data_IF_622927143907
#
_entry.id   IF_622927143907
#
_cell.length_a   1.000
_cell.length_b   1.000
_cell.length_c   1.000
_cell.angle_alpha   90.00
_cell.angle_beta   90.00
_cell.angle_gamma   90.00
#
_symmetry.space_group_name_H-M   'P 1'
#
loop_
_entity.id
_entity.type
_entity.pdbx_description
1 polymer ?
#
# COMPACT_ATOMS: atom_id res chain seq x y z
N UNK A 1 -0.10 62.96 -55.76
CA UNK A 1 0.18 62.85 -54.12
C UNK A 1 -0.38 61.09 -54.16
N UNK A 2 -1.95 61.07 -54.69
CA UNK A 2 -2.86 59.94 -53.76
C UNK A 2 -2.26 58.26 -54.46
N UNK A 3 -1.92 58.02 -55.89
CA UNK A 3 -0.99 56.68 -56.02
C UNK A 3 -0.37 56.46 -55.02
N UNK A 4 0.89 57.19 -54.92
CA UNK A 4 2.20 57.02 -53.90
C UNK A 4 1.21 56.78 -52.43
N UNK A 5 0.28 57.04 -51.79
CA UNK A 5 -0.12 57.10 -51.14
C UNK A 5 -1.06 55.51 -50.72
N UNK A 6 -1.28 54.99 -51.71
CA UNK A 6 -1.99 54.04 -52.10
C UNK A 6 -0.65 52.66 -52.40
N UNK A 7 0.31 53.07 -52.73
CA UNK A 7 1.06 51.82 -52.92
C UNK A 7 1.84 51.32 -51.52
N UNK A 8 2.10 52.53 -50.41
CA UNK A 8 2.78 52.44 -49.62
C UNK A 8 2.06 51.74 -48.53
N UNK A 9 1.02 52.45 -48.73
CA UNK A 9 -0.57 51.05 -47.66
C UNK A 9 -0.43 49.68 -47.72
N UNK A 10 -0.30 49.87 -49.11
CA UNK A 10 -0.73 48.16 -49.80
C UNK A 10 0.62 47.41 -49.79
N UNK A 11 2.40 48.10 -49.52
CA UNK A 11 3.15 47.04 -49.64
C UNK A 11 3.46 47.54 -47.41
N UNK A 12 2.93 48.25 -46.76
CA UNK A 12 2.47 48.13 -45.35
C UNK A 12 2.00 46.93 -44.59
N UNK A 13 0.83 47.10 -45.44
CA UNK A 13 -0.30 46.10 -45.12
C UNK A 13 0.38 44.57 -45.03
N UNK A 14 0.72 44.38 -46.30
CA UNK A 14 1.99 42.93 -47.11
C UNK A 14 2.52 42.38 -46.00
N UNK A 15 3.47 43.82 -45.35
CA UNK A 15 4.67 43.46 -44.91
C UNK A 15 4.23 42.79 -42.78
N UNK A 16 3.08 43.18 -42.91
CA UNK A 16 2.59 43.31 -41.44
C UNK A 16 2.12 41.91 -41.16
N UNK A 17 1.00 41.68 -42.50
CA UNK A 17 0.67 40.48 -42.74
C UNK A 17 1.93 39.45 -42.81
N UNK A 18 2.95 39.40 -43.72
CA UNK A 18 4.11 38.33 -43.37
C UNK A 18 4.80 38.15 -42.30
N UNK A 19 4.76 39.83 -41.50
CA UNK A 19 5.54 39.09 -39.92
C UNK A 19 4.14 38.77 -39.45
N UNK A 20 3.05 38.87 -39.58
CA UNK A 20 2.11 38.33 -38.31
C UNK A 20 1.90 36.71 -38.93
N UNK A 21 1.88 36.51 -40.17
CA UNK A 21 2.13 35.01 -40.58
C UNK A 21 3.52 34.18 -40.07
N UNK A 22 4.45 34.89 -40.27
CA UNK A 22 5.57 34.38 -39.28
C UNK A 22 5.85 34.53 -37.90
N UNK A 23 5.22 34.99 -37.35
CA UNK A 23 4.93 35.31 -36.14
C UNK A 23 3.89 34.15 -35.36
N UNK A 24 2.74 34.12 -36.49
CA UNK A 24 1.92 32.46 -35.70
C UNK A 24 2.40 31.37 -36.23
N UNK A 25 3.53 31.32 -36.95
CA UNK A 25 4.03 30.08 -37.76
C UNK A 25 5.37 29.91 -36.67
N UNK A 26 5.84 30.70 -36.08
CA UNK A 26 7.42 30.82 -34.78
C UNK A 26 6.39 30.47 -33.34
N UNK A 27 4.92 30.87 -33.70
CA UNK A 27 4.15 29.89 -32.35
C UNK A 27 3.44 29.16 -31.99
N UNK A 28 2.94 28.64 -33.61
CA UNK A 28 2.82 27.26 -33.84
C UNK A 28 3.49 25.99 -33.26
N UNK A 29 5.19 26.50 -33.72
CA UNK A 29 6.19 25.98 -33.50
C UNK A 29 6.57 25.41 -31.93
N UNK A 30 6.11 26.80 -31.49
CA UNK A 30 6.41 26.83 -30.31
C UNK A 30 5.65 26.50 -28.77
N UNK A 31 4.36 25.86 -29.71
CA UNK A 31 3.55 24.51 -28.39
C UNK A 31 3.35 23.66 -28.91
N UNK A 32 4.30 22.80 -29.70
CA UNK A 32 4.53 21.24 -29.48
C UNK A 32 5.84 21.37 -28.29
N UNK A 33 4.65 20.98 -27.57
CA UNK A 33 5.47 20.66 -26.09
C UNK A 33 5.23 19.18 -26.32
N UNK A 34 6.86 19.01 -26.64
CA UNK A 34 7.61 17.61 -26.72
C UNK A 34 7.57 16.94 -25.33
N UNK A 35 6.27 16.42 -25.53
CA UNK A 35 5.81 15.20 -24.71
C UNK A 35 6.96 14.40 -24.68
N UNK A 36 7.90 14.80 -23.79
CA UNK A 36 9.19 13.55 -23.64
C UNK A 36 8.31 12.87 -22.96
N UNK A 37 8.31 11.57 -24.18
CA UNK A 37 7.93 9.89 -23.65
C UNK A 37 8.78 9.63 -22.43
N UNK A 38 7.76 9.14 -21.22
CA UNK A 38 7.95 9.08 -19.98
C UNK A 38 8.27 7.44 -19.65
N UNK A 39 9.52 7.14 -20.22
CA UNK A 39 9.98 5.87 -20.02
C UNK A 39 10.33 5.03 -19.06
N UNK A 40 10.25 6.26 -17.91
CA UNK A 40 11.38 6.10 -16.63
C UNK A 40 10.03 4.91 -15.69
N UNK A 41 10.76 3.99 -14.96
CA UNK A 41 10.44 3.08 -13.39
C UNK A 41 10.31 3.88 -12.23
N UNK A 42 9.07 3.87 -11.66
CA UNK A 42 9.86 4.44 -10.06
C UNK A 42 9.48 2.63 -9.23
N UNK A 43 9.75 3.15 -8.03
CA UNK A 43 9.53 1.58 -6.61
C UNK A 43 7.93 2.04 -7.01
N UNK A 44 7.52 3.37 -6.69
CA UNK A 44 5.90 2.58 -6.55
C UNK A 44 5.05 2.28 -7.74
N UNK A 45 5.57 2.10 -8.62
CA UNK A 45 5.02 1.64 -9.94
C UNK A 45 5.20 0.22 -10.03
N UNK A 46 5.78 -0.18 -9.54
CA UNK A 46 6.18 -1.96 -9.56
C UNK A 46 5.49 -2.29 -8.10
N UNK A 47 4.98 -3.54 -8.09
CA UNK A 47 4.35 -4.68 -7.41
C UNK A 47 4.83 -5.72 -7.43
N UNK A 48 5.89 -6.57 -6.49
CA UNK A 48 6.23 -8.10 -6.93
C UNK A 48 5.78 -8.89 -5.80
N UNK A 49 5.08 -10.04 -5.96
CA UNK A 49 4.36 -10.56 -5.32
C UNK A 49 4.47 -12.29 -5.72
N UNK A 50 4.93 -13.16 -4.04
CA UNK A 50 5.39 -14.48 -4.73
C UNK A 50 3.99 -15.76 -4.83
N UNK A 51 4.97 -16.37 -6.48
CA UNK A 51 3.65 -17.59 -6.73
C UNK A 51 3.41 -18.46 -5.60
N UNK A 52 2.62 -19.31 -5.89
CA UNK A 52 2.12 -20.21 -4.80
C UNK A 52 2.93 -21.21 -4.47
N UNK A 53 3.49 -21.15 -6.00
CA UNK A 53 4.17 -22.53 -6.39
C UNK A 53 5.84 -22.88 -6.10
N UNK A 54 5.96 -21.48 -7.32
CA UNK A 54 7.64 -21.22 -6.94
C UNK A 54 7.75 -20.06 -7.74
N UNK A 55 8.83 -19.24 -7.90
CA UNK A 55 8.90 -17.87 -8.34
C UNK A 55 8.20 -16.63 -7.95
N UNK A 56 7.76 -15.95 -8.87
CA UNK A 56 7.20 -14.84 -8.48
C UNK A 56 6.25 -14.07 -9.67
N UNK A 57 5.21 -12.94 -8.94
CA UNK A 57 4.82 -12.14 -10.45
C UNK A 57 4.89 -10.96 -10.41
N UNK A 58 5.60 -10.07 -11.25
CA UNK A 58 6.15 -8.80 -11.58
C UNK A 58 5.32 -8.00 -12.23
N UNK A 59 4.73 -7.11 -11.46
CA UNK A 59 3.50 -6.11 -12.27
C UNK A 59 4.11 -5.13 -12.07
N UNK A 60 4.07 -4.40 -13.53
CA UNK A 60 4.51 -3.15 -13.91
C UNK A 60 3.44 -2.01 -14.55
N UNK A 61 3.19 -0.83 -13.61
CA UNK A 61 2.26 -0.27 -14.47
C UNK A 61 2.58 0.54 -15.70
N UNK A 62 1.97 0.28 -16.75
CA UNK A 62 1.63 1.36 -18.15
C UNK A 62 1.75 2.29 -17.50
N UNK A 63 2.30 3.49 -18.14
CA UNK A 63 2.35 4.75 -18.57
C UNK A 63 2.18 4.58 -20.06
N UNK A 64 1.90 5.96 -20.49
CA UNK A 64 1.36 6.30 -21.81
C UNK A 64 2.39 6.24 -22.85
N UNK A 65 2.36 5.85 -23.84
CA UNK A 65 3.17 5.34 -24.86
C UNK A 65 4.15 4.48 -24.60
N UNK A 66 4.16 3.57 -23.38
CA UNK A 66 4.91 2.62 -23.12
C UNK A 66 4.48 1.55 -23.49
N UNK A 67 4.70 0.66 -24.75
CA UNK A 67 4.05 -0.47 -25.16
C UNK A 67 4.61 -1.81 -25.17
N UNK A 68 5.80 -2.06 -24.24
CA UNK A 68 5.94 -3.53 -23.83
C UNK A 68 7.40 -2.93 -22.90
N UNK A 69 7.53 -3.97 -21.81
CA UNK A 69 8.16 -4.05 -21.12
C UNK A 69 9.50 -5.67 -21.17
N UNK A 70 10.74 -5.50 -21.13
CA UNK A 70 11.48 -6.59 -21.01
C UNK A 70 12.52 -6.65 -19.65
N UNK A 71 12.90 -7.80 -18.93
CA UNK A 71 13.61 -7.91 -17.73
C UNK A 71 14.89 -8.30 -17.99
N UNK A 72 15.97 -7.35 -18.20
CA UNK A 72 17.35 -7.54 -18.46
C UNK A 72 18.40 -7.04 -17.47
N UNK A 73 19.15 -7.80 -17.57
CA UNK A 73 20.79 -7.62 -16.90
C UNK A 73 21.16 -5.65 -17.17
N UNK A 74 21.47 -5.46 -16.12
CA UNK A 74 21.80 -3.58 -15.71
C UNK A 74 23.02 -3.27 -16.88
N UNK A 75 23.53 -3.78 -17.19
CA UNK A 75 24.74 -3.57 -17.96
C UNK A 75 24.10 -2.59 -19.33
N UNK A 76 24.55 -1.52 -19.63
CA UNK A 76 24.66 -0.50 -21.05
C UNK A 76 25.32 -0.95 -22.08
N UNK A 77 24.98 -1.81 -23.13
CA UNK A 77 25.78 -1.50 -24.22
C UNK A 77 26.65 -0.23 -24.52
N UNK A 78 28.00 -0.01 -23.89
CA UNK A 78 28.51 1.35 -24.28
C UNK A 78 28.40 1.74 -25.65
N UNK A 79 28.45 1.23 -26.51
CA UNK A 79 28.20 1.24 -28.02
C UNK A 79 27.22 1.20 -28.89
N UNK A 80 26.08 1.10 -27.81
CA UNK A 80 24.69 0.77 -27.94
C UNK A 80 24.39 0.12 -29.35
N UNK A 81 25.39 -1.04 -29.64
CA UNK A 81 24.79 -2.04 -31.22
C UNK A 81 24.48 -2.90 -30.74
N UNK A 82 24.48 -3.62 -29.59
CA UNK A 82 23.40 -4.83 -29.16
C UNK A 82 22.39 -4.66 -28.11
N UNK A 83 21.37 -5.32 -28.32
CA UNK A 83 20.84 -5.42 -26.92
C UNK A 83 21.07 -6.13 -26.17
N UNK A 84 20.94 -5.62 -24.66
CA UNK A 84 21.22 -6.31 -23.92
C UNK A 84 21.03 -7.80 -23.29
N UNK A 85 21.54 -8.21 -22.46
CA UNK A 85 21.57 -9.83 -22.07
C UNK A 85 19.96 -9.64 -21.50
N UNK A 86 18.82 -10.09 -21.94
CA UNK A 86 17.89 -10.31 -21.40
C UNK A 86 17.67 -11.83 -20.83
N UNK A 87 16.81 -11.52 -19.55
CA UNK A 87 16.56 -12.25 -18.86
C UNK A 87 15.38 -13.62 -19.37
N UNK A 88 15.76 -15.15 -19.47
CA UNK A 88 14.83 -15.81 -19.83
C UNK A 88 14.71 -17.31 -18.60
N UNK A 89 13.38 -17.67 -19.29
CA UNK A 89 12.96 -18.70 -18.23
C UNK A 89 13.56 -19.92 -18.81
N UNK A 90 14.00 -20.96 -18.19
CA UNK A 90 14.11 -22.53 -18.81
C UNK A 90 12.96 -23.32 -19.16
N UNK A 91 12.08 -22.71 -18.89
CA UNK A 91 10.20 -23.25 -18.76
C UNK A 91 9.35 -22.33 -19.58
N UNK A 92 9.04 -22.69 -20.78
CA UNK A 92 7.92 -21.76 -20.86
C UNK A 92 6.90 -21.49 -19.70
N UNK A 93 6.43 -20.49 -20.21
CA UNK A 93 5.31 -19.89 -18.52
C UNK A 93 4.44 -19.20 -19.85
N UNK A 94 2.99 -19.55 -19.36
CA UNK A 94 1.77 -18.59 -19.95
C UNK A 94 1.69 -17.22 -20.38
N UNK A 95 2.42 -17.10 -18.86
CA UNK A 95 2.22 -15.52 -18.31
C UNK A 95 2.94 -14.73 -19.18
N UNK A 96 4.13 -14.58 -19.83
CA UNK A 96 5.13 -14.55 -20.48
C UNK A 96 4.91 -14.74 -21.81
N UNK A 97 3.93 -15.36 -21.95
CA UNK A 97 3.31 -16.63 -23.17
C UNK A 97 4.49 -16.74 -24.62
N UNK A 98 3.94 -16.20 -25.73
CA UNK A 98 5.15 -16.58 -26.92
C UNK A 98 5.22 -15.41 -27.53
N UNK A 99 5.63 -14.23 -26.54
CA UNK A 99 6.08 -12.83 -27.06
C UNK A 99 7.35 -13.09 -27.72
N UNK A 100 7.04 -12.50 -29.24
CA UNK A 100 8.10 -12.54 -30.19
C UNK A 100 9.06 -11.00 -29.96
N UNK A 101 9.89 -11.23 -29.51
CA UNK A 101 11.05 -10.86 -29.29
C UNK A 101 12.00 -10.16 -30.61
N UNK A 102 12.49 -8.65 -30.41
CA UNK A 102 12.99 -8.35 -31.51
C UNK A 102 14.70 -7.84 -31.17
N UNK A 103 15.80 -8.77 -31.91
CA UNK A 103 16.72 -8.09 -31.67
C UNK A 103 17.69 -7.61 -32.80
N UNK A 104 18.33 -6.18 -32.56
CA UNK A 104 18.94 -5.33 -34.09
C UNK A 104 17.68 -5.54 -34.85
N UNK A 105 16.66 -5.36 -34.94
CA UNK A 105 15.75 -5.12 -35.97
C UNK A 105 14.74 -6.15 -36.56
N UNK A 106 15.02 -7.17 -35.99
CA UNK A 106 14.66 -8.59 -36.63
C UNK A 106 13.76 -9.71 -35.27
N UNK A 107 12.50 -10.01 -35.75
CA UNK A 107 12.51 -11.54 -34.83
C UNK A 107 13.01 -11.90 -34.87
N UNK A 108 13.31 -12.55 -33.59
CA UNK A 108 14.23 -13.79 -32.84
C UNK A 108 13.53 -15.17 -32.99
N UNK A 109 14.10 -16.45 -33.91
CA UNK A 109 13.70 -17.73 -33.25
C UNK A 109 12.87 -17.52 -32.78
N UNK A 110 11.51 -18.88 -32.78
CA UNK A 110 11.04 -19.01 -31.67
C UNK A 110 11.34 -19.51 -30.65
N UNK A 111 12.48 -20.86 -30.82
CA UNK A 111 13.21 -21.00 -29.82
C UNK A 111 13.99 -20.66 -28.46
N UNK A 112 14.70 -19.10 -29.51
CA UNK A 112 15.13 -18.26 -28.59
C UNK A 112 14.21 -16.96 -27.88
N UNK A 113 13.35 -16.88 -28.19
CA UNK A 113 12.31 -15.72 -27.89
C UNK A 113 11.18 -16.13 -26.93
N UNK A 114 10.81 -17.71 -27.27
CA UNK A 114 9.57 -18.58 -26.62
C UNK A 114 9.80 -18.46 -25.09
N UNK A 115 11.01 -18.51 -24.35
CA UNK A 115 11.15 -18.42 -22.69
C UNK A 115 11.85 -16.99 -22.49
N UNK A 116 11.47 -16.10 -23.64
CA UNK A 116 11.98 -14.73 -23.14
C UNK A 116 11.18 -13.75 -22.09
N UNK A 117 11.44 -13.08 -20.94
CA UNK A 117 10.29 -12.41 -19.74
C UNK A 117 10.43 -10.97 -20.65
N UNK A 118 9.34 -11.23 -21.25
CA UNK A 118 8.96 -9.63 -21.86
C UNK A 118 7.32 -9.64 -21.91
N UNK A 119 6.58 -8.73 -21.79
CA UNK A 119 5.14 -8.54 -22.17
C UNK A 119 4.81 -7.39 -22.88
N UNK A 120 4.15 -7.52 -23.94
CA UNK A 120 3.18 -6.62 -24.68
C UNK A 120 1.88 -6.66 -24.64
N UNK A 121 1.56 -7.24 -23.58
CA UNK A 121 -0.36 -7.39 -23.32
C UNK A 121 -0.54 -6.95 -21.79
N UNK A 122 -1.29 -5.37 -21.73
CA UNK A 122 -1.93 -4.95 -20.79
C UNK A 122 -3.13 -5.64 -19.95
N UNK A 123 -2.80 -5.92 -18.81
CA UNK A 123 -3.83 -6.27 -17.69
C UNK A 123 -4.17 -5.22 -16.67
N UNK A 124 -4.90 -5.68 -16.12
CA UNK A 124 -5.85 -4.91 -15.27
C UNK A 124 -5.24 -5.28 -13.80
N UNK A 125 -4.48 -4.27 -13.13
CA UNK A 125 -4.72 -4.75 -11.56
C UNK A 125 -5.17 -3.96 -10.63
N UNK A 126 -5.40 -4.30 -9.39
CA UNK A 126 -6.67 -3.76 -8.24
C UNK A 126 -5.98 -2.30 -8.31
N UNK A 127 -4.93 -2.72 -7.94
CA UNK A 127 -3.77 -1.41 -7.03
C UNK A 127 -3.41 -0.05 -8.36
N UNK A 128 -2.36 -0.96 -9.28
CA UNK A 128 -1.95 -0.08 -10.16
C UNK A 128 -2.30 0.37 -11.46
N UNK A 129 -3.48 -0.31 -11.37
CA UNK A 129 -4.41 0.09 -13.12
C UNK A 129 -4.20 -0.75 -14.13
N UNK A 130 -3.69 -0.09 -15.10
CA UNK A 130 -3.05 -0.73 -16.37
C UNK A 130 -1.49 -1.42 -16.24
N UNK A 131 -1.10 -2.57 -16.42
CA UNK A 131 -0.14 -3.18 -16.03
C UNK A 131 0.52 -4.22 -16.94
N UNK A 132 1.82 -4.39 -17.29
CA UNK A 132 2.57 -5.16 -18.07
C UNK A 132 2.99 -6.72 -16.26
N UNK A 133 2.78 -7.52 -16.90
CA UNK A 133 2.70 -8.57 -15.91
C UNK A 133 3.83 -9.34 -16.90
N UNK A 134 4.94 -9.54 -15.89
CA UNK A 134 5.64 -10.47 -15.94
C UNK A 134 5.80 -12.17 -14.66
N UNK A 135 6.02 -13.16 -15.34
CA UNK A 135 6.40 -14.34 -13.92
C UNK A 135 7.94 -14.53 -14.28
N UNK A 136 8.64 -14.43 -13.14
CA UNK A 136 10.03 -14.54 -12.52
C UNK A 136 10.02 -16.11 -12.45
N UNK A 137 10.53 -17.44 -13.09
CA UNK A 137 11.23 -18.05 -11.74
C UNK A 137 12.37 -17.71 -10.60
N UNK A 138 12.18 -18.90 -9.76
CA UNK A 138 13.35 -18.54 -8.36
C UNK A 138 14.76 -18.58 -9.50
N UNK A 139 15.37 -18.88 -10.66
CA UNK A 139 16.52 -18.63 -11.20
C UNK A 139 16.09 -17.98 -12.95
N UNK A 140 16.76 -16.96 -12.80
CA UNK A 140 16.68 -16.53 -14.28
C UNK A 140 17.78 -16.43 -15.16
N UNK A 141 17.96 -16.96 -16.03
CA UNK A 141 19.23 -17.20 -17.38
C UNK A 141 19.31 -15.98 -17.88
N UNK A 142 20.36 -15.53 -18.27
CA UNK A 142 20.78 -14.61 -19.31
C UNK A 142 21.78 -14.40 -20.06
N UNK A 143 21.44 -13.70 -21.20
CA UNK A 143 22.22 -13.97 -22.24
C UNK A 143 21.96 -14.88 -23.39
N UNK A 144 22.36 -15.44 -24.21
CA UNK A 144 22.22 -16.30 -25.22
C UNK A 144 23.36 -17.55 -25.44
N UNK A 145 23.22 -18.33 -25.84
CA UNK A 145 24.58 -19.45 -26.00
C UNK A 145 25.49 -19.30 -26.80
N UNK A 146 25.80 -17.68 -27.36
CA UNK A 146 26.88 -17.55 -28.03
C UNK A 146 27.25 -16.01 -27.48
N UNK A 147 26.90 -15.46 -26.33
CA UNK A 147 27.06 -14.81 -25.76
C UNK A 147 27.42 -14.50 -24.36
N UNK A 148 27.56 -13.93 -23.82
CA UNK A 148 27.97 -13.64 -22.37
C UNK A 148 26.50 -14.23 -21.50
N UNK A 149 26.59 -15.51 -20.98
CA UNK A 149 25.91 -16.38 -20.24
C UNK A 149 26.03 -16.57 -19.01
N UNK A 150 24.87 -16.70 -18.27
CA UNK A 150 25.18 -17.19 -16.72
C UNK A 150 23.73 -17.19 -16.01
N UNK A 151 23.35 -17.23 -14.70
CA UNK A 151 22.33 -17.45 -13.96
C UNK A 151 22.61 -16.36 -13.00
N UNK A 152 21.57 -16.05 -12.31
CA UNK A 152 20.88 -15.49 -11.33
C UNK A 152 19.56 -16.00 -10.65
N UNK A 153 19.66 -16.11 -9.33
CA UNK A 153 18.71 -16.71 -7.77
C UNK A 153 18.25 -15.53 -8.12
N UNK A 154 16.82 -15.42 -7.85
CA UNK A 154 16.37 -14.69 -7.10
C UNK A 154 15.83 -14.63 -6.13
N UNK A 155 16.45 -13.72 -5.30
CA UNK A 155 16.27 -13.53 -3.82
C UNK A 155 15.97 -12.24 -3.58
N UNK A 156 16.22 -12.07 -1.84
CA UNK A 156 16.14 -10.49 -1.49
C UNK A 156 17.74 -9.72 -1.58
N UNK A 157 17.24 -8.30 -2.27
CA UNK A 157 18.49 -7.84 -2.62
C UNK A 157 19.29 -8.02 -4.35
N UNK A 158 18.55 -8.84 -5.14
CA UNK A 158 18.64 -9.37 -6.28
C UNK A 158 18.33 -7.88 -6.91
N UNK A 159 19.46 -7.03 -7.61
CA UNK A 159 19.59 -6.45 -8.82
C UNK A 159 19.44 -6.49 -10.22
N UNK A 160 18.56 -5.79 -10.82
CA UNK A 160 17.98 -6.64 -12.18
C UNK A 160 17.58 -4.97 -12.86
N UNK A 161 17.63 -5.11 -14.32
CA UNK A 161 16.89 -3.95 -14.80
C UNK A 161 15.81 -4.37 -15.19
N UNK A 162 14.31 -3.68 -15.63
CA UNK A 162 13.26 -3.63 -16.50
C UNK A 162 13.41 -2.41 -16.92
N UNK A 163 13.60 -3.08 -18.74
CA UNK A 163 13.62 -2.06 -19.45
C UNK A 163 12.40 -1.78 -20.69
N UNK A 164 11.88 -0.64 -20.48
CA UNK A 164 10.38 -0.25 -20.97
C UNK A 164 10.81 0.49 -22.39
N UNK A 165 9.64 0.29 -23.55
CA UNK A 165 9.97 0.90 -25.13
C UNK A 165 8.70 1.22 -25.23
N UNK A 166 9.08 2.45 -26.01
CA UNK A 166 7.95 2.89 -27.06
C UNK A 166 7.07 2.38 -27.68
N UNK A 167 7.86 0.62 -28.36
CA UNK A 167 7.01 -0.03 -29.39
C UNK A 167 7.10 -1.81 -28.61
N UNK A 168 6.21 -2.40 -29.12
CA UNK A 168 5.63 -3.76 -28.25
C UNK A 168 7.01 -4.77 -28.79
N UNK A 169 6.49 -6.04 -28.24
CA UNK A 169 7.88 -6.74 -28.21
C UNK A 169 9.13 -6.85 -28.17
N UNK A 170 9.28 -5.54 -27.42
CA UNK A 170 10.40 -5.27 -27.14
C UNK A 170 11.42 -4.63 -28.13
N UNK A 171 10.76 -3.96 -29.06
CA UNK A 171 11.64 -3.54 -30.17
C UNK A 171 12.36 -2.50 -29.79
N UNK A 172 14.02 -2.76 -30.65
CA UNK A 172 14.74 -1.50 -30.27
C UNK A 172 14.82 -0.55 -31.32
N UNK A 173 14.06 -0.70 -32.20
CA UNK A 173 13.68 0.31 -33.86
C UNK A 173 13.28 1.60 -33.00
N UNK A 174 12.37 1.85 -31.80
CA UNK A 174 11.73 3.14 -30.56
C UNK A 174 12.45 3.27 -29.81
N UNK A 175 12.40 4.13 -29.12
CA UNK A 175 12.66 4.50 -27.51
C UNK A 175 12.56 3.34 -26.51
N UNK A 176 13.45 3.60 -25.93
CA UNK A 176 13.65 2.60 -24.82
C UNK A 176 14.67 2.96 -23.63
N UNK A 177 14.33 2.69 -22.36
CA UNK A 177 15.20 3.37 -21.25
C UNK A 177 15.12 1.67 -20.08
N UNK A 178 16.37 1.52 -19.48
CA UNK A 178 16.90 0.85 -18.54
C UNK A 178 16.29 1.49 -17.17
N UNK A 179 15.76 0.97 -16.39
CA UNK A 179 15.41 1.38 -14.63
C UNK A 179 15.44 0.17 -13.58
N UNK A 180 16.65 -0.10 -13.67
CA UNK A 180 17.46 -0.82 -12.28
C UNK A 180 16.77 -0.97 -10.85
N UNK A 181 16.46 -1.90 -10.42
CA UNK A 181 15.78 -1.87 -9.71
C UNK A 181 16.49 -3.62 -8.63
N UNK A 182 15.93 -3.23 -7.13
CA UNK A 182 16.81 -4.01 -6.57
C UNK A 182 14.99 -4.55 -5.59
N UNK A 183 15.11 -6.44 -6.16
CA UNK A 183 14.12 -7.19 -5.30
C UNK A 183 14.13 -6.70 -3.86
N UNK A 184 13.22 -6.13 -3.28
CA UNK A 184 12.85 -5.44 -2.02
C UNK A 184 11.63 -6.43 -1.03
N UNK A 185 11.73 -8.09 -1.49
CA UNK A 185 10.58 -8.99 -0.72
C UNK A 185 10.75 -8.16 0.74
N UNK A 186 9.72 -7.53 1.39
CA UNK A 186 8.87 -8.14 2.08
C UNK A 186 8.34 -9.12 2.06
N UNK A 187 9.02 -10.09 2.87
CA UNK A 187 7.61 -11.13 2.76
C UNK A 187 6.77 -10.63 3.86
N UNK A 188 5.66 -10.04 2.80
CA UNK A 188 4.10 -10.79 2.97
C UNK A 188 4.09 -11.93 3.02
N UNK A 189 3.97 -12.25 3.02
CA UNK A 189 3.05 -13.72 3.20
C UNK A 189 2.14 -13.48 2.49
N UNK A 190 1.86 -13.43 1.85
CA UNK A 190 0.62 -13.46 0.85
C UNK A 190 -0.21 -14.21 1.81
N UNK A 191 -1.36 -13.53 2.30
CA UNK A 191 -2.71 -14.09 3.06
C UNK A 191 -2.89 -14.67 1.54
N UNK A 192 -2.98 -15.92 1.80
CA UNK A 192 -4.04 -16.56 0.78
C UNK A 192 -5.15 -15.80 1.36
N UNK A 193 -5.75 -15.00 -0.54
CA UNK A 193 -6.98 -14.89 0.11
C UNK A 193 -7.85 -16.28 -0.12
N UNK A 194 -7.90 -16.84 1.39
CA UNK A 194 -8.41 -17.86 1.71
C UNK A 194 -9.62 -17.02 1.17
N UNK A 195 -10.36 -17.35 0.01
CA UNK A 195 -12.37 -17.01 0.56
C UNK A 195 -12.58 -18.23 1.26
N UNK A 196 -12.22 -17.36 2.58
CA UNK A 196 -12.48 -17.68 3.88
C UNK A 196 -14.39 -17.61 3.57
N UNK A 197 -15.07 -19.00 3.67
CA UNK A 197 -15.81 -18.80 4.34
C UNK A 197 -15.34 -18.87 5.68
N UNK A 198 -15.77 -17.27 5.92
CA UNK A 198 -15.91 -16.78 7.38
C UNK A 198 -16.40 -17.36 8.58
N UNK A 199 -15.48 -18.03 9.10
CA UNK A 199 -15.23 -19.75 10.03
C UNK A 199 -16.07 -17.88 11.53
N UNK A 200 -16.88 -17.53 11.29
CA UNK A 200 -17.72 -16.94 12.27
C UNK A 200 -17.89 -17.65 13.62
N UNK A 201 -17.80 -18.79 13.47
CA UNK A 201 -18.15 -19.87 14.78
C UNK A 201 -16.98 -19.73 15.37
N UNK A 202 -15.22 -19.17 15.28
CA UNK A 202 -14.66 -18.78 16.35
C UNK A 202 -14.80 -17.76 17.15
N UNK A 203 -15.55 -16.95 16.45
CA UNK A 203 -15.78 -15.51 17.68
C UNK A 203 -16.75 -15.24 18.29
N UNK A 204 -16.39 -14.88 19.26
CA UNK A 204 -18.14 -14.78 20.42
C UNK A 204 -19.13 -13.91 19.36
N UNK A 205 -20.45 -14.40 19.00
CA UNK A 205 -21.37 -14.27 18.04
C UNK A 205 -21.82 -12.68 18.35
N UNK A 206 -22.16 -12.36 19.95
CA UNK A 206 -22.73 -11.44 20.72
C UNK A 206 -21.21 -10.50 19.88
N UNK A 207 -19.96 -10.20 20.71
CA UNK A 207 -18.90 -9.63 20.16
C UNK A 207 -18.58 -9.07 19.03
N UNK A 208 -19.20 -10.17 17.98
CA UNK A 208 -19.43 -9.84 16.59
C UNK A 208 -19.93 -8.64 15.85
N UNK A 209 -21.43 -9.03 16.61
CA UNK A 209 -22.80 -8.38 16.11
C UNK A 209 -22.03 -6.81 16.42
N UNK A 210 -22.11 -6.41 17.65
CA UNK A 210 -21.53 -5.06 18.40
C UNK A 210 -20.19 -4.13 18.03
N UNK A 211 -19.66 -4.90 17.46
CA UNK A 211 -18.15 -4.77 16.71
C UNK A 211 -18.65 -4.07 15.41
N UNK A 212 -19.33 -4.79 14.49
CA UNK A 212 -19.90 -4.78 13.47
C UNK A 212 -20.76 -3.22 13.79
N UNK A 213 -21.79 -3.08 14.48
CA UNK A 213 -22.28 -1.53 14.61
C UNK A 213 -21.79 -0.51 14.97
N UNK A 214 -20.91 -0.97 16.18
CA UNK A 214 -19.82 0.38 16.19
C UNK A 214 -18.66 0.76 15.07
N UNK A 215 -18.81 -0.05 14.16
CA UNK A 215 -17.71 0.42 12.95
C UNK A 215 -18.48 0.78 11.85
N UNK A 216 -19.37 1.85 11.98
CA UNK A 216 -20.70 2.03 10.96
C UNK A 216 -20.09 2.91 9.90
N UNK A 217 -19.15 3.45 10.30
CA UNK A 217 -18.43 4.76 9.76
C UNK A 217 -16.74 4.19 9.57
N UNK A 218 -16.32 3.44 10.02
CA UNK A 218 -15.10 2.62 9.93
C UNK A 218 -15.22 1.61 9.59
N UNK A 219 -13.63 0.34 9.93
CA UNK A 219 -13.42 -0.60 9.26
C UNK A 219 -13.46 -1.38 10.14
N UNK A 220 -14.28 -2.82 9.78
CA UNK A 220 -14.16 -3.92 10.99
C UNK A 220 -12.91 -5.12 9.96
N UNK A 221 -12.50 -6.07 11.09
CA UNK A 221 -11.58 -6.81 10.85
C UNK A 221 -11.62 -7.85 11.76
N UNK A 222 -11.24 -9.02 11.12
CA UNK A 222 -11.77 -10.49 11.62
C UNK A 222 -10.13 -10.92 12.12
N UNK A 223 -9.81 -11.16 13.21
CA UNK A 223 -8.40 -11.43 12.84
C UNK A 223 -8.24 -12.92 13.33
N UNK A 224 -7.01 -13.11 12.87
CA UNK A 224 -7.08 -15.11 12.72
C UNK A 224 -6.40 -15.04 14.50
N UNK A 225 -5.97 -14.33 15.39
CA UNK A 225 -5.81 -14.52 16.76
C UNK A 225 -3.97 -13.54 16.32
N UNK A 226 -3.09 -13.96 17.23
CA UNK A 226 -2.11 -13.31 17.82
C UNK A 226 -1.18 -12.88 16.40
N UNK A 227 -1.46 -13.92 16.08
CA UNK A 227 -0.21 -13.89 14.61
C UNK A 227 -0.90 -13.25 13.60
N UNK A 228 -1.91 -12.83 13.84
CA UNK A 228 -2.39 -11.94 12.53
C UNK A 228 -2.73 -10.82 12.97
N UNK A 229 -2.51 -9.79 14.30
CA UNK A 229 -3.57 -8.77 14.77
C UNK A 229 -2.24 -7.86 14.54
N UNK A 230 -1.18 -7.42 14.48
CA UNK A 230 0.01 -6.58 13.93
C UNK A 230 -0.15 -6.42 12.51
N UNK A 231 -0.53 -7.07 11.94
CA UNK A 231 -1.07 -6.89 10.20
C UNK A 231 -2.25 -6.26 10.23
N UNK A 232 -3.10 -6.57 11.03
CA UNK A 232 -4.55 -6.28 10.73
C UNK A 232 -4.75 -4.87 11.56
N UNK A 233 -3.81 -4.53 12.20
CA UNK A 233 -3.69 -3.08 13.08
C UNK A 233 -3.40 -2.27 11.97
N UNK A 234 -2.03 -2.90 10.99
CA UNK A 234 -1.24 -1.97 10.03
C UNK A 234 -2.23 -1.99 9.18
N UNK A 235 -3.44 -2.59 8.43
CA UNK A 235 -4.14 -2.62 7.66
C UNK A 235 -4.97 -1.51 8.07
N UNK A 236 -5.34 -1.23 9.19
CA UNK A 236 -6.47 -0.10 9.78
C UNK A 236 -5.63 1.54 9.11
N UNK A 237 -4.46 1.47 9.32
CA UNK A 237 -3.37 2.46 9.40
C UNK A 237 -3.11 3.14 7.68
N UNK A 238 -3.22 1.75 6.77
CA UNK A 238 -3.67 2.21 5.45
C UNK A 238 -4.17 2.73 4.91
N UNK A 239 -5.50 2.94 5.78
CA UNK A 239 -6.49 3.68 4.87
C UNK A 239 -6.85 4.76 5.25
N UNK A 240 -5.79 5.48 6.38
CA UNK A 240 -5.33 6.89 6.44
C UNK A 240 -4.52 7.58 5.38
N UNK A 241 -5.15 8.89 5.17
CA UNK A 241 -4.15 9.81 4.30
C UNK A 241 -3.45 9.84 4.60
N UNK A 242 -1.80 9.64 4.14
CA UNK A 242 -0.20 9.71 4.50
C UNK A 242 0.17 11.27 4.64
N UNK A 243 -0.88 11.69 3.94
CA UNK A 243 0.16 13.59 3.75
C UNK A 243 -0.67 14.45 5.07
N UNK A 244 -1.43 14.27 6.00
CA UNK A 244 -2.04 14.76 6.81
C UNK A 244 -1.45 14.37 8.17
N UNK A 245 -2.07 15.14 9.23
CA UNK A 245 -1.44 14.65 10.74
C UNK A 245 -2.64 13.45 11.02
N UNK A 246 -2.48 12.92 11.72
CA UNK A 246 -2.91 11.76 12.17
C UNK A 246 -2.68 11.54 13.79
N UNK A 247 -4.13 11.21 14.51
CA UNK A 247 -4.32 11.30 15.54
C UNK A 247 -4.87 9.48 15.98
N UNK A 248 -4.24 8.50 16.44
CA UNK A 248 -4.89 7.58 16.78
C UNK A 248 -4.79 6.94 18.30
N UNK A 249 -5.88 6.41 18.49
CA UNK A 249 -5.99 5.60 19.49
C UNK A 249 -5.93 4.18 19.59
N UNK A 250 -4.99 3.58 20.21
CA UNK A 250 -5.83 2.09 20.56
C UNK A 250 -6.34 1.83 21.51
N UNK A 251 -7.70 1.40 21.82
CA UNK A 251 -8.39 0.83 22.48
C UNK A 251 -8.42 -0.52 23.12
N UNK A 252 -7.85 -1.09 23.37
CA UNK A 252 -7.36 -2.67 23.55
C UNK A 252 -7.88 -3.34 24.69
N UNK A 253 -8.68 -4.67 24.96
CA UNK A 253 -8.95 -5.05 25.56
C UNK A 253 -8.25 -6.13 26.43
N UNK A 254 -7.90 -5.70 27.87
CA UNK A 254 -6.71 -6.27 28.41
C UNK A 254 -7.08 -7.02 29.52
N UNK A 255 -8.31 -7.91 29.48
CA UNK A 255 -8.46 -9.10 30.22
C UNK A 255 -8.12 -10.64 29.83
N UNK A 256 -8.16 -11.42 30.63
CA UNK A 256 -7.34 -12.57 30.73
C UNK A 256 -7.06 -12.96 29.62
N UNK A 257 -8.11 -13.61 28.40
CA UNK A 257 -8.03 -14.07 27.36
C UNK A 257 -7.58 -13.06 26.21
N UNK A 258 -7.41 -11.86 26.46
CA UNK A 258 -6.28 -11.35 25.47
C UNK A 258 -4.88 -11.36 26.13
N UNK A 259 -4.61 -12.41 26.59
CA UNK A 259 -2.90 -12.26 26.98
C UNK A 259 -2.01 -12.53 25.61
N UNK A 260 -2.22 -13.67 25.38
CA UNK A 260 -1.81 -14.27 24.13
C UNK A 260 -1.21 -13.17 22.87
N UNK A 261 -2.33 -12.43 22.79
CA UNK A 261 -2.32 -11.19 21.20
C UNK A 261 -1.81 -10.01 22.13
N UNK A 262 -1.61 -9.40 23.24
CA UNK A 262 -0.79 -8.95 23.81
C UNK A 262 0.03 -9.11 23.73
N UNK A 263 0.71 -10.41 24.57
CA UNK A 263 1.83 -10.47 24.52
C UNK A 263 2.41 -10.59 23.27
N UNK A 264 1.74 -11.12 22.05
CA UNK A 264 2.38 -11.16 20.86
C UNK A 264 2.53 -9.55 19.97
N UNK A 265 1.79 -8.63 20.38
CA UNK A 265 1.53 -7.41 19.85
C UNK A 265 2.91 -6.72 20.62
N UNK A 266 3.30 -6.84 21.94
CA UNK A 266 4.21 -6.11 22.35
C UNK A 266 5.85 -6.38 21.62
N UNK A 267 6.00 -7.63 21.24
CA UNK A 267 6.98 -8.26 20.92
C UNK A 267 7.04 -7.83 19.15
N UNK A 268 6.19 -7.46 18.39
CA UNK A 268 6.05 -7.40 16.88
C UNK A 268 5.53 -6.00 16.27
N UNK A 269 4.95 -5.50 17.50
CA UNK A 269 3.72 -4.02 16.64
C UNK A 269 5.15 -2.68 16.21
N UNK A 270 5.77 -2.77 17.49
CA UNK A 270 6.75 -1.73 17.03
C UNK A 270 7.24 -1.13 15.91
N UNK A 271 8.70 -2.17 15.49
CA UNK A 271 9.13 -2.11 14.54
C UNK A 271 8.64 -1.97 13.19
N UNK A 272 7.36 -2.87 13.05
CA UNK A 272 6.51 -2.56 11.71
C UNK A 272 5.55 -1.26 11.72
N UNK A 273 5.36 -0.76 13.08
CA UNK A 273 4.44 0.20 13.31
C UNK A 273 5.95 1.66 12.84
N UNK A 274 6.65 1.55 12.86
CA UNK A 274 7.68 2.44 12.85
C UNK A 274 7.35 2.69 11.77
N UNK A 275 8.15 1.95 10.74
CA UNK A 275 8.31 1.73 9.27
C UNK A 275 7.01 2.24 8.58
N UNK A 276 5.69 2.09 9.40
CA UNK A 276 4.08 2.63 9.01
C UNK A 276 4.45 4.17 8.93
N UNK A 277 4.53 4.61 10.16
CA UNK A 277 4.73 5.94 10.52
C UNK A 277 5.59 6.73 9.74
N UNK A 278 6.81 6.49 9.08
CA UNK A 278 7.32 7.11 8.21
C UNK A 278 6.84 7.69 7.28
N UNK A 279 5.80 6.92 6.59
CA UNK A 279 4.65 7.27 5.89
C UNK A 279 3.63 8.72 5.93
N UNK A 280 4.00 9.15 6.98
CA UNK A 280 3.10 10.18 7.48
C UNK A 280 3.56 11.48 7.95
N UNK A 281 2.85 12.66 8.08
CA UNK A 281 3.35 13.55 8.38
C UNK A 281 4.03 14.05 9.37
N UNK A 282 2.84 13.20 10.29
CA UNK A 282 3.04 13.69 11.80
C UNK A 282 2.23 12.85 12.70
N UNK A 283 1.95 12.12 13.11
CA UNK A 283 1.51 11.05 14.08
C UNK A 283 1.71 11.10 15.67
N UNK A 284 0.34 10.67 16.00
CA UNK A 284 0.26 10.75 17.55
C UNK A 284 -0.54 9.73 18.00
N UNK A 285 0.28 8.69 19.06
CA UNK A 285 -0.21 7.89 19.27
C UNK A 285 -0.62 7.86 20.90
N UNK A 286 -2.10 7.10 20.85
CA UNK A 286 -2.51 7.41 22.38
C UNK A 286 -2.76 5.93 22.66
N UNK A 287 -3.04 4.84 24.20
CA UNK A 287 -3.18 3.78 24.40
C UNK A 287 -4.03 4.20 25.25
N UNK A 288 -5.25 2.93 25.39
CA UNK A 288 -6.10 3.04 26.12
C UNK A 288 -6.65 1.43 26.33
N UNK A 289 -6.30 0.84 27.89
CA UNK A 289 -6.93 -0.45 28.18
C UNK A 289 -7.73 -0.50 29.15
N UNK A 290 -8.75 -1.37 28.65
CA UNK A 290 -10.18 -1.36 29.49
C UNK A 290 -10.19 -2.92 29.71
N UNK A 291 -11.07 -3.18 31.02
CA UNK A 291 -10.99 -4.30 31.47
C UNK A 291 -13.04 -4.70 32.29
N UNK A 292 -13.54 -5.31 32.93
CA UNK A 292 -14.65 -5.15 33.29
C UNK A 292 -14.42 -4.03 34.87
N UNK A 293 -15.31 -3.91 35.10
CA UNK A 293 -15.98 -3.53 36.66
C UNK A 293 -15.26 -4.11 37.55
N UNK A 294 -14.80 -3.94 38.61
CA UNK A 294 -14.29 -4.62 40.03
C UNK A 294 -12.44 -4.95 39.58
N UNK A 295 -12.12 -4.85 38.43
CA UNK A 295 -11.06 -4.83 38.38
C UNK A 295 -9.99 -3.23 38.55
N UNK A 296 -9.05 -3.58 38.39
CA UNK A 296 -7.85 -3.03 38.84
C UNK A 296 -8.09 -1.24 38.08
N UNK A 297 -8.34 -1.11 37.13
CA UNK A 297 -8.60 -0.20 36.13
C UNK A 297 -9.36 0.87 36.61
N UNK A 298 -8.75 1.67 37.03
CA UNK A 298 -10.16 3.02 37.36
C UNK A 298 -9.39 4.29 36.76
N UNK A 299 -10.03 5.15 36.10
CA UNK A 299 -10.05 6.06 35.24
C UNK A 299 -11.05 7.14 35.25
N UNK A 300 -11.34 7.80 35.93
CA UNK A 300 -12.91 9.17 35.84
C UNK A 300 -13.77 8.08 36.11
N UNK A 301 -13.65 6.81 36.91
CA UNK A 301 -14.77 5.99 37.14
C UNK A 301 -14.99 5.10 36.28
N UNK A 302 -14.80 4.51 34.90
CA UNK A 302 -14.56 3.95 34.51
C UNK A 302 -13.39 3.09 34.47
N UNK A 303 -13.78 1.70 33.81
CA UNK A 303 -12.83 0.53 34.03
C UNK A 303 -11.61 0.78 33.17
N UNK A 304 -11.18 1.82 32.92
CA UNK A 304 -9.91 1.80 31.94
C UNK A 304 -8.68 2.39 32.79
N UNK A 305 -7.60 2.06 31.80
CA UNK A 305 -6.38 2.50 32.05
C UNK A 305 -5.62 3.42 30.95
N UNK A 306 -5.70 4.99 31.23
CA UNK A 306 -5.53 5.43 29.91
C UNK A 306 -3.96 5.98 29.88
N UNK A 307 -3.07 6.38 28.96
CA UNK A 307 -2.24 7.01 28.33
C UNK A 307 -2.62 7.97 27.29
N UNK A 308 -1.59 9.04 27.51
CA UNK A 308 -2.17 10.28 26.64
C UNK A 308 -1.21 9.90 25.54
N UNK A 309 -1.53 11.41 24.23
CA UNK A 309 -1.06 10.91 23.33
C UNK A 309 0.27 10.92 23.23
N UNK A 310 1.19 10.44 22.47
CA UNK A 310 2.68 10.92 22.72
C UNK A 310 3.15 10.84 21.16
N UNK A 311 3.81 11.33 20.29
CA UNK A 311 4.28 10.96 19.05
C UNK A 311 5.93 10.29 19.28
N UNK A 312 5.69 10.33 20.32
CA UNK A 312 7.37 9.23 20.19
C UNK A 312 7.05 7.85 20.75
N UNK A 313 7.70 6.52 19.55
CA UNK A 313 7.46 5.03 19.20
C UNK A 313 8.05 4.57 20.87
N UNK A 314 8.80 4.96 21.33
CA UNK A 314 10.01 4.43 22.44
C UNK A 314 8.63 4.73 24.02
N UNK A 315 7.82 5.87 24.06
CA UNK A 315 7.46 6.22 24.39
C UNK A 315 5.86 5.62 24.84
N UNK A 316 5.53 5.32 23.31
CA UNK A 316 4.30 4.59 23.44
C UNK A 316 4.68 2.87 23.93
N UNK A 317 5.76 2.00 22.87
CA UNK A 317 6.21 0.76 23.43
C UNK A 317 7.01 0.76 24.79
N UNK A 318 6.95 1.77 25.78
CA UNK A 318 7.09 1.87 27.16
C UNK A 318 5.00 1.41 27.84
N UNK A 319 4.75 2.31 27.39
CA UNK A 319 3.17 2.42 27.80
C UNK A 319 2.72 1.19 27.36
N UNK A 320 3.06 0.32 26.39
CA UNK A 320 2.12 -0.74 25.90
C UNK A 320 2.53 -2.16 26.52
N UNK A 321 4.09 -1.73 27.59
CA UNK A 321 4.60 -2.65 28.51
C UNK A 321 4.42 -2.53 29.81
N UNK A 322 3.93 -1.04 30.14
CA UNK A 322 3.26 -1.10 31.61
C UNK A 322 2.19 -1.58 32.13
N UNK A 323 1.79 -2.20 31.62
CA UNK A 323 0.87 -3.47 32.28
C UNK A 323 0.99 -4.81 32.15
N UNK A 324 0.28 -5.61 32.90
CA UNK A 324 0.50 -7.30 32.50
C UNK A 324 -1.09 -7.94 32.67
N UNK A 325 -1.40 -9.10 31.84
CA UNK A 325 -2.16 -9.78 31.61
C UNK A 325 -1.79 -11.06 32.70
N UNK A 326 -2.72 -11.61 33.38
CA UNK A 326 -2.07 -12.63 34.20
C UNK A 326 -3.38 -14.01 33.66
N UNK A 327 -4.17 -13.51 33.00
CA UNK A 327 -5.55 -15.05 32.80
C UNK A 327 -6.40 -15.01 33.37
N UNK A 328 -6.69 -14.28 34.22
CA UNK A 328 -7.56 -14.44 35.41
C UNK A 328 -8.53 -12.97 35.57
N UNK A 329 -8.15 -11.59 34.67
CA UNK A 329 -8.92 -10.75 34.41
C UNK A 329 -10.15 -10.45 33.47
N UNK A 330 -10.75 -9.65 33.96
CA UNK A 330 -12.51 -9.56 33.69
C UNK A 330 -13.14 -10.43 34.42
N UNK A 331 -14.13 -10.51 34.26
CA UNK A 331 -14.94 -11.58 35.41
C UNK A 331 -16.38 -12.38 34.84
N UNK A 332 -17.09 -11.88 34.15
CA UNK A 332 -18.14 -12.37 33.48
C UNK A 332 -17.76 -11.85 31.83
N UNK A 333 -18.14 -12.51 31.12
CA UNK A 333 -18.10 -12.53 29.56
C UNK A 333 -18.41 -11.01 28.93
N UNK A 334 -19.33 -9.97 29.30
CA UNK A 334 -19.25 -8.76 28.74
C UNK A 334 -17.97 -7.81 29.52
N UNK A 335 -18.02 -7.20 28.53
CA UNK A 335 -16.78 -5.87 29.18
C UNK A 335 -17.08 -4.87 29.02
N UNK A 336 -16.28 -4.04 29.33
CA UNK A 336 -16.59 -2.30 29.35
C UNK A 336 -16.11 -1.54 28.14
N UNK A 337 -16.55 -2.08 27.06
CA UNK A 337 -16.21 -1.28 25.33
C UNK A 337 -16.75 -0.14 25.10
N UNK A 338 -17.85 0.01 25.56
CA UNK A 338 -18.69 1.42 25.61
C UNK A 338 -17.80 2.46 25.72
N UNK A 339 -17.33 1.44 27.15
CA UNK A 339 -16.62 2.95 28.23
C UNK A 339 -15.37 3.24 28.13
N UNK A 340 -14.78 2.46 27.28
CA UNK A 340 -13.22 2.50 26.76
C UNK A 340 -13.13 3.15 25.30
N UNK A 341 -14.36 3.26 24.68
CA UNK A 341 -15.23 4.22 23.51
C UNK A 341 -15.11 5.35 24.23
N UNK A 342 -16.26 5.75 25.15
CA UNK A 342 -15.80 6.86 25.59
C UNK A 342 -15.06 7.65 26.35
N UNK A 343 -14.19 7.08 26.55
CA UNK A 343 -12.78 7.61 27.93
C UNK A 343 -12.01 8.24 26.30
N UNK A 344 -11.81 7.45 25.35
CA UNK A 344 -11.12 7.43 23.84
C UNK A 344 -11.30 9.22 23.45
N UNK A 345 -13.00 8.60 23.46
CA UNK A 345 -13.43 9.96 22.35
C UNK A 345 -13.37 11.37 23.62
N UNK A 346 -13.71 10.97 24.89
CA UNK A 346 -14.22 12.24 25.61
C UNK A 346 -12.14 13.06 26.14
N UNK A 347 -11.69 12.03 26.65
CA UNK A 347 -10.49 12.24 27.40
C UNK A 347 -9.04 12.75 26.69
N UNK A 348 -9.11 12.29 25.54
CA UNK A 348 -7.80 12.50 24.47
C UNK A 348 -8.06 13.93 23.81
N UNK A 349 -7.04 14.75 24.04
CA UNK A 349 -6.78 15.95 23.29
C UNK A 349 -6.20 15.95 21.72
N UNK A 350 -7.35 15.56 20.86
CA UNK A 350 -7.96 15.48 19.69
C UNK A 350 -7.54 16.96 18.85
N UNK A 351 -6.24 16.36 18.19
CA UNK A 351 -6.12 17.73 17.16
C UNK A 351 -7.21 18.04 16.09
N UNK A 352 -7.99 19.18 15.99
CA UNK A 352 -9.15 19.47 15.23
C UNK A 352 -8.55 19.49 13.97
N UNK A 353 -7.71 19.47 13.11
CA UNK A 353 -6.79 19.49 12.04
C UNK A 353 -6.11 17.98 11.46
N UNK A 354 -6.34 17.24 12.31
CA UNK A 354 -5.39 15.78 11.96
C UNK A 354 -7.00 14.99 11.28
N UNK A 355 -6.70 14.09 10.97
CA UNK A 355 -7.04 12.34 10.92
C UNK A 355 -7.27 11.79 11.86
N UNK A 356 -8.68 10.94 12.73
CA UNK A 356 -8.83 10.40 14.46
C UNK A 356 -9.33 9.51 13.79
N UNK A 357 -8.78 8.61 14.66
CA UNK A 357 -8.92 7.45 14.02
C UNK A 357 -9.07 6.23 15.64
N UNK A 358 -9.60 6.12 16.31
CA UNK A 358 -9.97 4.99 16.88
C UNK A 358 -9.40 3.36 16.59
N UNK A 359 -8.97 2.18 17.05
CA UNK A 359 -8.54 1.05 16.77
C UNK A 359 -9.07 0.39 17.90
N UNK A 360 -10.56 -0.13 17.93
CA UNK A 360 -10.97 -1.22 19.08
C UNK A 360 -10.50 -2.05 18.84
N UNK A 361 -9.93 -3.39 19.68
CA UNK A 361 -9.22 -4.58 19.91
C UNK A 361 -10.04 -4.87 21.08
N UNK A 362 -10.21 -6.94 20.60
CA UNK A 362 -11.09 -7.45 21.84
C UNK A 362 -11.93 -8.47 21.22
N UNK A 363 -12.19 -9.56 22.36
CA UNK A 363 -12.90 -10.48 22.12
C UNK A 363 -14.21 -10.89 22.61
N UNK A 364 -14.76 -9.60 23.31
CA UNK A 364 -15.63 -9.83 24.08
C UNK A 364 -16.73 -8.61 23.98
N UNK A 365 -18.37 -8.84 23.83
CA UNK A 365 -19.33 -8.10 23.60
C UNK A 365 -19.18 -7.11 24.74
N UNK A 366 -19.92 -5.80 24.59
CA UNK A 366 -20.41 -4.73 25.81
C UNK A 366 -21.52 -4.95 26.55
N UNK A 367 -21.56 -4.50 27.36
CA UNK A 367 -22.34 -4.61 28.43
C UNK A 367 -23.99 -4.06 28.01
N UNK A 368 -24.73 -4.89 28.03
CA UNK A 368 -26.28 -4.75 27.58
C UNK A 368 -26.88 -3.87 27.95
N UNK A 369 -26.25 -3.54 29.13
CA UNK A 369 -26.75 -2.17 30.48
C UNK A 369 -25.21 -1.41 31.15
N UNK A 370 -25.42 -0.17 31.04
CA UNK A 370 -23.87 0.61 31.27
C UNK A 370 -23.93 0.44 32.94
N UNK A 371 -23.29 0.09 33.34
CA UNK A 371 -23.13 -0.17 34.96
C UNK A 371 -22.23 0.72 35.53
N UNK A 372 -21.61 1.58 34.85
CA UNK A 372 -20.92 3.07 35.64
C UNK A 372 -21.61 4.14 36.25
N UNK A 373 -21.02 4.87 36.52
CA UNK A 373 -21.99 6.44 37.39
C UNK A 373 -22.06 7.09 35.81
N UNK A 374 -21.40 6.94 34.43
CA UNK A 374 -21.57 7.59 33.24
C UNK A 374 -22.09 6.40 32.60
N UNK A 375 -23.69 6.23 32.30
CA UNK A 375 -24.20 5.67 31.28
C UNK A 375 -23.94 5.20 29.67
N UNK A 376 -22.53 4.87 29.38
CA UNK A 376 -22.02 4.60 28.60
C UNK A 376 -22.83 3.75 27.42
N UNK A 377 -23.43 4.41 26.30
CA UNK A 377 -24.19 3.46 25.38
C UNK A 377 -23.95 3.69 24.10
N UNK A 378 -23.95 2.66 22.63
CA UNK A 378 -23.37 2.67 21.81
C UNK A 378 -24.13 3.83 21.32
N UNK A 379 -25.18 4.37 21.28
CA UNK A 379 -25.63 5.84 20.35
C UNK A 379 -25.08 6.89 21.35
N UNK A 380 -24.86 7.03 22.60
CA UNK A 380 -23.76 7.55 23.15
C UNK A 380 -22.51 8.03 22.65
N UNK A 381 -21.59 7.15 22.13
CA UNK A 381 -20.01 6.74 21.87
C UNK A 381 -20.67 7.33 20.59
N UNK A 382 -21.75 6.59 19.63
CA UNK A 382 -21.51 6.64 17.85
C UNK A 382 -21.53 8.25 17.67
N UNK A 383 -22.64 9.20 18.31
CA UNK A 383 -22.87 10.39 18.74
C UNK A 383 -21.76 11.15 18.87
N UNK A 384 -20.73 11.09 19.87
CA UNK A 384 -19.71 11.67 20.03
C UNK A 384 -18.25 11.57 19.10
N UNK A 385 -18.36 10.21 18.88
CA UNK A 385 -17.64 10.02 17.50
C UNK A 385 -18.03 10.91 16.17
N UNK A 386 -19.09 11.23 15.72
CA UNK A 386 -19.46 11.37 14.65
C UNK A 386 -19.59 13.53 14.74
N UNK A 387 -19.81 13.47 16.39
CA UNK A 387 -19.33 15.38 16.23
C UNK A 387 -18.22 15.64 16.30
N UNK A 388 -17.03 14.88 17.32
CA UNK A 388 -15.41 14.94 16.90
C UNK A 388 -15.21 14.60 15.39
N UNK A 389 -15.50 13.61 14.49
CA UNK A 389 -14.98 13.34 13.51
C UNK A 389 -13.86 12.01 13.65
N UNK A 390 -14.32 11.22 14.48
CA UNK A 390 -13.40 10.35 14.80
C UNK A 390 -14.06 8.94 14.53
N UNK A 391 -13.45 8.48 13.21
CA UNK A 391 -13.48 6.95 13.02
C UNK A 391 -13.26 6.03 13.88
N UNK A 392 -13.98 4.92 13.90
CA UNK A 392 -13.93 3.77 14.91
C UNK A 392 -13.56 2.37 13.76
N UNK A 393 -12.33 2.49 14.09
CA UNK A 393 -12.16 0.82 13.32
C UNK A 393 -11.91 -0.54 14.44
N UNK A 394 -12.53 -1.46 13.70
CA UNK A 394 -12.79 -2.57 15.20
C UNK A 394 -11.75 -3.46 14.52
N UNK A 395 -11.32 -4.54 15.55
CA UNK A 395 -10.70 -5.76 15.30
C UNK A 395 -11.25 -6.48 16.27
N UNK A 396 -12.17 -7.67 16.01
CA UNK A 396 -12.33 -8.48 16.48
C UNK A 396 -11.19 -9.65 16.74
N UNK A 397 -10.87 -10.40 17.41
CA UNK A 397 -10.34 -11.72 18.11
C UNK A 397 -10.95 -12.81 17.87
N UNK A 398 -10.69 -13.67 17.88
CA UNK A 398 -11.32 -15.13 18.18
C UNK A 398 -11.48 -15.68 19.77
N UNK A 399 -12.14 -16.09 20.25
CA UNK A 399 -11.79 -16.61 21.17
C UNK A 399 -11.07 -18.05 21.85
N UNK A 400 -10.47 -17.97 22.63
CA UNK A 400 -9.16 -18.92 23.14
C UNK A 400 -9.68 -20.20 23.30
#
# INVERSE_FOLDING_TARGET
>A
MNKYLDFIKKNADNLNMKKFCSFLIVWTFLTFNLFSLDLSVKSSDIIVEKDEKAGYHLYIKQKDGVNSVLLTETSKDPENKTANYAYRSEKWNKINGDEKRILDGKFLDSDFSKNSIVDSTVEIHETLGKVFHLYLPEKLIFGYPWTRNGEVKIEKGTFVSIRTFEKPYADYSGEYLDNPFMFNFITRKKEKEIIKQENYEVYNPLALDSFKEIATEGSITYSQGPESLVDDILKSFKEINPKDRVDVVFAIDATGSMKNDVDHLRQNLIPQLEAELLNFGSVRLGLLLYRDYGDNYVYNGLPIKFFNFTDICDEFYKNLNDFKIRGNEGGDVPEAVYEALYGALEFYNWDPKAQKKIILIGDAEPHKRPRGSIKCTKEMVLEIANKKNVLIDTIIIPED
#
